data_IF_603111379646
#
_entry.id   IF_603111379646
#
_cell.length_a   1.000
_cell.length_b   1.000
_cell.length_c   1.000
_cell.angle_alpha   90.00
_cell.angle_beta   90.00
_cell.angle_gamma   90.00
#
_symmetry.space_group_name_H-M   'P 1'
#
loop_
_entity.id
_entity.type
_entity.pdbx_description
1 polymer ?
#
# COMPACT_ATOMS: atom_id res chain seq x y z
N UNK A 1 -0.63 3.52 -1.49
CA UNK A 1 0.31 3.74 -3.05
C UNK A 1 0.79 5.16 -3.73
N UNK A 2 1.38 4.80 -4.70
CA UNK A 2 1.89 5.95 -5.11
C UNK A 2 1.23 6.69 -6.50
N UNK A 3 0.93 7.81 -6.21
CA UNK A 3 -0.04 8.63 -7.20
C UNK A 3 1.36 9.83 -8.08
N UNK A 4 1.11 9.52 -9.15
CA UNK A 4 2.25 10.64 -9.94
C UNK A 4 0.88 11.79 -10.35
N UNK A 5 0.74 12.79 -9.79
CA UNK A 5 0.37 14.28 -10.72
C UNK A 5 1.01 14.65 -11.57
N UNK A 6 0.49 13.98 -13.14
CA UNK A 6 1.61 14.97 -14.36
C UNK A 6 0.39 16.46 -14.33
N UNK A 7 -0.20 17.12 -14.01
CA UNK A 7 -0.45 18.08 -13.75
C UNK A 7 0.47 19.33 -12.94
N UNK A 8 0.80 18.83 -11.60
CA UNK A 8 1.70 19.81 -10.83
C UNK A 8 3.48 18.95 -10.93
N UNK A 9 3.35 18.01 -11.96
CA UNK A 9 4.55 16.80 -12.19
C UNK A 9 4.71 16.82 -10.24
N UNK A 10 3.99 16.56 -9.54
CA UNK A 10 4.64 15.38 -8.25
C UNK A 10 4.41 13.92 -7.93
N UNK A 11 4.98 13.60 -7.30
CA UNK A 11 5.13 12.22 -7.36
C UNK A 11 4.82 11.56 -5.56
N UNK A 12 3.63 11.65 -5.22
CA UNK A 12 2.82 10.74 -3.57
C UNK A 12 3.24 9.62 -3.68
N UNK A 13 3.30 9.09 -2.52
CA UNK A 13 3.54 7.54 -1.97
C UNK A 13 4.18 7.97 -0.60
N UNK A 14 4.10 6.40 0.01
CA UNK A 14 4.64 6.20 1.41
C UNK A 14 5.57 4.99 1.59
N UNK A 15 6.69 5.37 2.41
CA UNK A 15 7.91 5.31 2.94
C UNK A 15 7.76 4.92 4.39
N UNK A 16 8.16 3.62 4.70
CA UNK A 16 8.41 3.54 6.03
C UNK A 16 7.45 3.75 7.32
N UNK A 17 5.90 4.43 6.73
CA UNK A 17 4.46 5.17 7.18
C UNK A 17 4.78 6.79 6.95
N UNK A 18 5.70 7.08 6.56
CA UNK A 18 5.42 8.86 6.47
C UNK A 18 5.22 8.87 4.90
N UNK A 19 4.33 9.75 4.67
CA UNK A 19 4.14 10.32 3.56
C UNK A 19 5.32 11.51 2.62
N UNK A 20 5.41 11.09 1.28
CA UNK A 20 6.69 11.55 0.75
C UNK A 20 5.88 12.06 -0.61
N UNK A 21 6.23 13.69 -0.40
CA UNK A 21 5.41 13.91 -1.69
C UNK A 21 7.10 14.82 -2.68
N UNK A 22 7.33 14.03 -3.90
CA UNK A 22 8.35 14.01 -4.54
C UNK A 22 8.48 15.72 -5.44
N UNK A 23 8.45 16.95 -5.65
CA UNK A 23 8.58 17.95 -6.61
C UNK A 23 10.20 17.88 -7.12
N UNK A 24 10.26 18.82 -8.02
CA UNK A 24 11.00 18.99 -8.64
C UNK A 24 12.69 19.74 -8.46
N UNK A 25 11.92 20.09 -7.27
CA UNK A 25 13.29 20.67 -6.74
C UNK A 25 13.57 20.74 -5.04
N UNK A 26 12.24 19.87 -4.67
CA UNK A 26 11.98 20.18 -3.27
C UNK A 26 11.42 18.40 -3.24
N UNK A 27 11.22 18.02 -1.47
CA UNK A 27 11.02 16.60 -0.85
C UNK A 27 9.94 17.21 0.06
N UNK A 28 9.06 16.85 0.38
CA UNK A 28 7.97 17.19 1.19
C UNK A 28 7.94 15.55 2.03
N UNK A 29 8.29 15.45 3.33
CA UNK A 29 7.99 14.04 4.50
C UNK A 29 7.42 14.64 5.34
N UNK A 30 6.17 13.41 5.43
CA UNK A 30 5.01 13.99 7.04
C UNK A 30 5.08 13.16 7.97
N UNK A 31 4.27 13.64 9.13
CA UNK A 31 4.44 12.36 9.93
C UNK A 31 6.13 12.03 10.89
N UNK A 32 6.81 12.94 10.56
CA UNK A 32 8.15 12.69 11.20
C UNK A 32 8.49 13.37 12.30
N UNK A 33 9.10 12.40 13.01
CA UNK A 33 8.73 12.31 15.14
C UNK A 33 10.20 13.50 15.46
N UNK A 34 10.95 13.44 14.88
CA UNK A 34 12.53 14.38 15.48
C UNK A 34 13.58 14.44 13.79
N UNK A 35 14.51 14.75 14.40
CA UNK A 35 15.55 15.14 13.47
C UNK A 35 16.12 13.66 12.83
N UNK A 36 16.35 12.89 13.44
CA UNK A 36 16.75 11.26 13.45
C UNK A 36 16.27 10.59 12.22
N UNK A 37 14.41 10.84 12.84
CA UNK A 37 13.91 10.27 12.24
C UNK A 37 13.89 10.42 10.26
N UNK A 38 13.85 12.26 10.42
CA UNK A 38 14.58 12.65 9.15
C UNK A 38 15.35 12.51 8.38
N UNK A 39 16.33 12.07 9.16
CA UNK A 39 17.59 11.48 8.26
C UNK A 39 17.61 9.96 7.80
N UNK A 40 17.27 9.41 8.52
CA UNK A 40 16.95 8.09 7.95
C UNK A 40 15.74 8.01 7.21
N UNK A 41 14.86 9.07 6.74
CA UNK A 41 13.90 8.63 5.77
C UNK A 41 14.15 9.44 4.47
N UNK A 42 15.32 10.20 4.55
CA UNK A 42 16.13 11.13 3.71
C UNK A 42 17.17 10.15 3.27
N UNK A 43 17.52 9.24 3.72
CA UNK A 43 18.78 8.29 3.44
C UNK A 43 18.34 7.20 2.57
N UNK A 44 17.00 6.42 3.38
CA UNK A 44 16.22 5.74 2.59
C UNK A 44 15.43 6.30 0.82
N UNK A 45 15.22 7.19 1.22
CA UNK A 45 14.74 7.87 -0.37
C UNK A 45 15.80 8.33 -1.08
N UNK A 46 16.42 8.93 -0.70
CA UNK A 46 18.01 9.01 -1.69
C UNK A 46 18.66 7.57 -2.32
N UNK A 47 18.64 6.35 -1.33
CA UNK A 47 18.91 5.18 -1.69
C UNK A 47 18.11 4.79 -3.12
N UNK A 48 17.15 4.87 -2.71
CA UNK A 48 15.23 4.56 -3.71
C UNK A 48 15.67 5.57 -4.44
N UNK A 49 15.75 6.51 -4.74
CA UNK A 49 16.13 7.51 -6.05
C UNK A 49 17.65 6.96 -6.70
N UNK A 50 18.39 7.04 -6.14
CA UNK A 50 19.55 6.73 -6.89
C UNK A 50 19.33 4.97 -7.53
N UNK A 51 18.84 4.32 -6.64
CA UNK A 51 18.57 2.76 -7.61
C UNK A 51 17.81 2.87 -8.88
N UNK A 52 16.53 3.60 -8.56
CA UNK A 52 15.83 4.12 -9.49
C UNK A 52 16.65 4.41 -10.72
N UNK A 53 16.97 5.54 -10.69
CA UNK A 53 18.31 6.03 -11.47
C UNK A 53 18.99 5.14 -12.16
N UNK A 54 19.73 4.28 -11.64
CA UNK A 54 20.72 3.45 -11.99
C UNK A 54 19.82 2.16 -13.09
N UNK A 55 18.88 1.82 -12.61
CA UNK A 55 17.86 0.80 -13.26
C UNK A 55 16.85 1.66 -14.05
N UNK A 56 16.74 2.90 -14.64
CA UNK A 56 15.88 3.42 -15.34
C UNK A 56 15.31 2.52 -16.51
N UNK A 57 16.87 2.11 -17.51
CA UNK A 57 16.63 1.66 -18.68
C UNK A 57 16.17 0.18 -18.62
N UNK A 58 15.42 -0.32 -17.56
CA UNK A 58 15.29 -2.03 -17.17
C UNK A 58 13.82 -1.54 -16.98
N UNK A 59 13.30 -0.23 -15.83
CA UNK A 59 12.17 -0.33 -15.70
C UNK A 59 11.09 0.54 -16.80
N UNK A 60 10.05 -0.63 -16.65
CA UNK A 60 9.01 0.23 -17.46
C UNK A 60 8.12 1.16 -17.13
N UNK A 61 7.98 2.13 -17.10
CA UNK A 61 7.20 3.11 -16.46
C UNK A 61 5.86 2.82 -16.40
N UNK A 62 4.97 2.89 -15.40
CA UNK A 62 3.48 2.43 -15.33
C UNK A 62 2.56 3.43 -14.64
N UNK A 63 1.72 3.99 -15.93
CA UNK A 63 1.11 5.36 -15.78
C UNK A 63 -0.14 5.20 -14.84
N UNK A 64 -0.59 3.20 -15.22
CA UNK A 64 -1.47 3.18 -14.20
C UNK A 64 -1.90 3.64 -12.85
N UNK A 65 -2.98 4.25 -12.69
CA UNK A 65 -3.14 5.11 -11.74
C UNK A 65 -3.62 3.86 -10.64
N UNK A 66 -3.86 3.90 -9.35
CA UNK A 66 -3.93 2.54 -8.58
C UNK A 66 -5.66 3.04 -9.08
N UNK A 67 -6.30 1.90 -9.04
CA UNK A 67 -8.07 1.90 -8.89
C UNK A 67 -7.71 2.45 -7.54
N UNK A 68 -8.85 3.19 -7.00
CA UNK A 68 -9.05 3.25 -5.49
C UNK A 68 -10.10 2.28 -4.78
N UNK A 69 -9.34 1.83 -3.94
CA UNK A 69 -10.02 0.61 -3.52
C UNK A 69 -10.76 1.08 -2.18
N UNK A 70 -12.11 0.94 -2.17
CA UNK A 70 -12.64 1.48 -1.08
C UNK A 70 -12.69 0.53 -0.16
N UNK A 71 -13.08 1.07 1.14
CA UNK A 71 -13.30 0.18 2.42
C UNK A 71 -14.61 -1.08 2.25
N UNK A 72 -15.69 -0.30 1.31
CA UNK A 72 -16.69 -1.28 0.91
C UNK A 72 -16.75 -2.66 0.30
N UNK A 73 -15.73 -2.40 -0.99
CA UNK A 73 -15.14 -3.47 -2.17
C UNK A 73 -14.71 -4.45 -1.63
N UNK A 74 -13.53 -4.24 -0.80
CA UNK A 74 -12.99 -5.18 0.30
C UNK A 74 -13.66 -5.95 1.39
N UNK A 75 -14.30 -5.08 1.72
CA UNK A 75 -15.31 -5.71 3.11
C UNK A 75 -16.13 -6.85 2.58
N UNK A 76 -16.60 -6.35 1.42
CA UNK A 76 -17.66 -7.46 0.78
C UNK A 76 -16.97 -8.27 0.56
N UNK A 77 -15.98 -8.67 0.27
CA UNK A 77 -15.17 -10.03 -0.62
C UNK A 77 -14.43 -10.69 1.05
N UNK A 78 -14.29 -10.16 1.76
CA UNK A 78 -13.87 -10.65 3.41
C UNK A 78 -15.12 -11.73 3.93
N UNK A 79 -14.48 -12.59 4.45
CA UNK A 79 -15.28 -13.64 5.42
C UNK A 79 -16.75 -12.84 5.87
N UNK A 80 -16.70 -11.53 6.37
CA UNK A 80 -17.74 -11.19 7.57
C UNK A 80 -18.16 -11.49 8.87
N UNK A 81 -17.22 -12.96 8.95
CA UNK A 81 -17.65 -13.19 10.66
C UNK A 81 -17.32 -12.63 11.76
N UNK A 82 -16.75 -11.21 11.71
CA UNK A 82 -16.10 -10.79 12.94
C UNK A 82 -15.47 -11.64 13.93
N UNK A 83 -14.46 -12.56 13.50
CA UNK A 83 -14.44 -13.39 14.29
C UNK A 83 -12.89 -12.65 15.13
N UNK A 84 -12.32 -11.62 14.56
CA UNK A 84 -11.52 -10.93 15.79
C UNK A 84 -10.08 -11.68 15.97
N UNK A 85 -10.38 -12.44 14.79
CA UNK A 85 -8.44 -13.14 14.46
C UNK A 85 -7.31 -12.48 13.81
N UNK A 86 -7.76 -11.60 13.51
CA UNK A 86 -6.45 -10.83 12.55
C UNK A 86 -6.07 -9.48 13.48
N UNK A 87 -6.89 -9.65 14.84
CA UNK A 87 -6.81 -8.48 15.69
C UNK A 87 -7.79 -7.16 15.60
N UNK A 88 -9.00 -7.17 15.03
CA UNK A 88 -9.66 -6.33 14.37
C UNK A 88 -10.98 -6.82 15.22
N UNK A 89 -11.86 -6.41 16.12
CA UNK A 89 -13.26 -6.49 15.99
C UNK A 89 -14.24 -6.86 15.18
N UNK A 90 -13.80 -6.16 13.92
CA UNK A 90 -15.03 -6.34 12.76
C UNK A 90 -14.08 -6.27 11.66
N UNK A 91 -14.54 -7.20 10.71
CA UNK A 91 -13.86 -7.16 9.38
C UNK A 91 -14.37 -6.15 8.44
N UNK A 92 -14.79 -4.96 8.63
CA UNK A 92 -14.89 -3.82 8.30
C UNK A 92 -13.75 -2.92 8.65
N UNK A 93 -13.50 -2.84 10.10
CA UNK A 93 -12.30 -2.28 10.59
C UNK A 93 -10.63 -2.94 9.96
N UNK A 94 -10.62 -4.38 9.42
CA UNK A 94 -9.78 -5.04 9.21
C UNK A 94 -9.30 -4.63 7.75
N UNK A 95 -10.81 -4.33 6.68
CA UNK A 95 -10.41 -3.62 5.13
C UNK A 95 -10.07 -2.27 5.71
N UNK A 96 -10.14 -1.15 6.54
CA UNK A 96 -9.98 -0.62 6.12
C UNK A 96 -8.65 -0.16 6.59
N UNK A 97 -7.74 -1.01 7.70
CA UNK A 97 -6.20 -0.90 7.68
C UNK A 97 -5.51 -1.60 7.15
N UNK A 98 -5.68 -2.33 6.26
CA UNK A 98 -5.70 -3.34 5.34
C UNK A 98 -5.21 -2.19 4.19
N UNK A 99 -6.76 -1.17 2.93
CA UNK A 99 -6.11 -0.24 2.29
C UNK A 99 -5.15 1.10 2.89
N UNK A 100 -5.31 1.52 4.54
CA UNK A 100 -3.81 2.49 4.72
C UNK A 100 -2.89 1.48 5.09
N UNK A 101 -2.73 0.30 4.65
CA UNK A 101 -1.28 -0.60 4.57
C UNK A 101 -0.78 -1.15 6.29
N UNK A 102 -1.65 -0.75 7.39
CA UNK A 102 -1.51 -0.87 8.16
C UNK A 102 -1.31 -2.43 8.94
N UNK A 103 -2.04 -2.74 7.75
CA UNK A 103 -2.23 -4.61 8.25
C UNK A 103 -1.74 -5.48 6.80
N UNK A 104 -1.66 -6.64 6.65
CA UNK A 104 -1.85 -7.57 5.52
C UNK A 104 -2.76 -8.34 5.83
N UNK A 105 -3.12 -9.06 4.49
CA UNK A 105 -4.17 -10.06 4.32
C UNK A 105 -3.93 -10.98 5.00
N UNK A 106 -2.62 -11.15 4.72
CA UNK A 106 -2.49 -12.87 5.34
C UNK A 106 -3.27 -13.08 6.98
N UNK A 107 -3.50 -11.73 7.58
CA UNK A 107 -4.15 -11.95 9.07
C UNK A 107 -5.29 -12.42 9.12
N UNK A 108 -5.89 -12.05 8.13
CA UNK A 108 -7.24 -12.82 7.62
C UNK A 108 -8.02 -14.44 7.87
N UNK A 109 -7.22 -14.88 8.72
CA UNK A 109 -7.37 -16.34 8.68
C UNK A 109 -8.11 -17.36 8.13
N UNK A 110 -9.35 -17.01 8.24
CA UNK A 110 -10.52 -17.39 8.24
C UNK A 110 -10.98 -17.32 6.25
N UNK A 111 -10.07 -16.66 5.67
CA UNK A 111 -10.40 -15.70 4.20
C UNK A 111 -9.56 -17.22 3.87
N UNK A 112 -8.16 -17.95 4.68
CA UNK A 112 -7.33 -19.12 3.74
C UNK A 112 -7.90 -19.97 3.56
N UNK A 113 -9.32 -20.67 4.57
CA UNK A 113 -10.07 -21.84 3.92
C UNK A 113 -10.41 -22.09 2.86
N UNK A 114 -10.50 -22.77 2.33
CA UNK A 114 -11.45 -23.41 1.52
C UNK A 114 -12.97 -23.10 0.87
N UNK A 115 -13.46 -22.55 1.98
CA UNK A 115 -14.67 -22.05 1.60
C UNK A 115 -14.76 -21.05 0.98
N UNK A 116 -13.76 -19.87 0.95
CA UNK A 116 -13.39 -18.91 0.59
C UNK A 116 -11.94 -18.64 -0.31
N UNK A 117 -12.45 -19.49 -0.89
CA UNK A 117 -11.27 -19.50 -1.46
C UNK A 117 -11.78 -18.57 -3.12
N UNK A 118 -12.71 -18.48 -3.56
CA UNK A 118 -12.98 -17.46 -4.66
C UNK A 118 -12.87 -16.23 -4.28
N UNK A 119 -13.50 -15.75 -2.78
CA UNK A 119 -13.72 -14.30 -2.40
C UNK A 119 -12.01 -13.77 -2.22
N UNK A 120 -11.23 -15.50 -1.60
CA UNK A 120 -10.01 -14.48 -1.81
C UNK A 120 -8.88 -14.56 -3.11
N UNK A 121 -9.12 -15.28 -4.35
CA UNK A 121 -8.71 -14.93 -5.55
C UNK A 121 -9.65 -13.21 -5.78
N UNK A 122 -10.10 -13.06 -5.65
CA UNK A 122 -11.06 -11.90 -6.06
C UNK A 122 -10.04 -10.33 -5.35
N UNK A 123 -9.89 -10.64 -3.70
CA UNK A 123 -9.34 -9.78 -3.01
C UNK A 123 -8.01 -9.62 -4.03
N UNK A 124 -7.11 -10.99 -3.99
CA UNK A 124 -6.01 -10.64 -4.57
C UNK A 124 -5.85 -9.62 -5.54
N UNK A 125 -6.34 -10.33 -6.24
CA UNK A 125 -6.67 -9.69 -7.87
C UNK A 125 -6.86 -8.00 -7.91
N UNK A 126 -8.00 -7.66 -6.71
CA UNK A 126 -8.02 -6.12 -6.90
C UNK A 126 -6.63 -5.47 -5.97
N UNK A 127 -6.18 -5.94 -4.79
CA UNK A 127 -5.35 -5.63 -4.39
C UNK A 127 -4.00 -5.59 -5.29
N UNK A 128 -3.98 -6.74 -6.24
CA UNK A 128 -2.60 -6.62 -7.26
C UNK A 128 -2.99 -5.40 -8.13
N UNK A 129 -4.12 -5.22 -8.71
CA UNK A 129 -4.53 -4.16 -9.46
C UNK A 129 -4.51 -2.71 -8.94
N UNK A 130 -4.72 -2.83 -7.80
CA UNK A 130 -4.07 -1.25 -6.94
C UNK A 130 -2.97 -1.29 -6.57
N UNK A 131 -1.83 -2.04 -6.80
CA UNK A 131 -0.40 -2.45 -6.51
C UNK A 131 -0.21 -2.57 -5.32
N UNK A 132 -0.89 -3.42 -4.16
CA UNK A 132 -0.92 -4.23 -3.19
C UNK A 132 0.37 -5.31 -2.95
N UNK A 133 1.26 -5.60 -2.61
CA UNK A 133 2.36 -6.75 -2.68
C UNK A 133 1.69 -8.09 -2.30
N UNK A 134 1.74 -8.50 -3.68
CA UNK A 134 1.22 -10.49 -3.69
C UNK A 134 1.36 -10.84 -2.18
N UNK A 135 0.24 -11.43 -1.35
CA UNK A 135 0.81 -12.39 -0.27
C UNK A 135 2.02 -13.64 -0.66
N UNK A 136 2.60 -13.06 0.43
CA UNK A 136 3.70 -14.13 0.59
C UNK A 136 2.97 -15.82 0.64
N UNK A 137 2.83 -16.21 0.05
CA UNK A 137 2.45 -17.32 -0.16
C UNK A 137 3.16 -18.68 1.25
#
# INVERSE_FOLDING_TARGET
GTIFDQKNMTLNFKLGGHGITLHRNKVIVTKLENEEDARKVLGRLKNLINRTFERRERIEPSYKTRAQLNVLGVYKLLPKINCGECGEPACMGFAAKLISEETKIERCKPLFSEEYAESRERVFKILEEAGYPPPKS
#
